data_IF_639880189106
#
_entry.id   IF_639880189106
#
_cell.length_a   1.000
_cell.length_b   1.000
_cell.length_c   1.000
_cell.angle_alpha   90.00
_cell.angle_beta   90.00
_cell.angle_gamma   90.00
#
_symmetry.space_group_name_H-M   'P 1'
#
loop_
_entity.id
_entity.type
_entity.pdbx_description
1 polymer ?
#
# COMPACT_ATOMS: atom_id res chain seq x y z
N UNK A 1 -3.44 14.69 -2.42
CA UNK A 1 -4.37 14.51 -1.63
C UNK A 1 -5.12 16.00 -1.32
N UNK A 2 -4.93 17.37 -1.09
CA UNK A 2 -5.14 18.92 -0.88
C UNK A 2 -6.57 18.68 -1.53
N UNK A 3 -6.74 18.83 -2.63
CA UNK A 3 -8.24 19.28 -3.09
C UNK A 3 -8.95 18.28 -2.91
N UNK A 4 -8.62 17.09 -3.14
CA UNK A 4 -9.92 16.32 -2.27
C UNK A 4 -10.29 16.18 -0.88
N UNK A 5 -9.32 17.12 -0.04
CA UNK A 5 -9.92 16.85 1.31
C UNK A 5 -10.64 18.47 1.10
N UNK A 6 -10.31 19.36 0.69
CA UNK A 6 -10.73 20.73 0.26
C UNK A 6 -11.96 20.65 -0.43
N UNK A 7 -12.61 19.52 -0.84
CA UNK A 7 -13.75 19.38 -1.43
C UNK A 7 -14.94 18.26 -1.15
N UNK A 8 -14.16 17.45 0.44
CA UNK A 8 -15.17 17.04 1.33
C UNK A 8 -15.25 15.52 0.76
N UNK A 9 -13.82 15.39 0.01
CA UNK A 9 -14.00 13.64 -0.59
C UNK A 9 -14.10 12.83 0.68
N UNK A 10 -15.06 11.94 0.81
CA UNK A 10 -15.36 10.66 2.17
C UNK A 10 -14.50 10.16 2.24
N UNK A 11 -13.68 9.64 1.06
CA UNK A 11 -12.83 8.29 1.02
C UNK A 11 -11.59 8.94 0.36
N UNK A 12 -10.22 9.33 0.66
CA UNK A 12 -8.84 9.85 0.32
C UNK A 12 -8.09 8.49 0.38
N UNK A 13 -7.38 7.69 -0.14
CA UNK A 13 -6.18 6.87 -0.14
C UNK A 13 -5.44 7.61 -0.82
N UNK A 14 -3.51 7.31 -0.53
CA UNK A 14 -2.55 7.84 -1.80
C UNK A 14 -2.68 6.38 -1.84
N UNK A 15 -1.29 6.31 -2.97
CA UNK A 15 -0.50 4.80 -3.31
C UNK A 15 0.01 3.79 -2.59
N UNK A 16 0.27 3.79 -0.84
CA UNK A 16 1.29 2.79 -0.71
C UNK A 16 0.40 1.22 -0.54
N UNK A 17 -0.85 1.15 -0.24
CA UNK A 17 -1.28 -0.02 0.00
C UNK A 17 -1.57 -0.71 -1.34
N UNK A 18 -1.79 -0.02 -2.79
CA UNK A 18 -1.15 -0.71 -4.04
C UNK A 18 0.52 -1.03 -4.46
N UNK A 19 0.98 -0.44 -3.49
CA UNK A 19 2.52 -0.70 -3.83
C UNK A 19 2.87 -1.21 -3.13
N UNK A 20 2.33 -1.73 -1.81
CA UNK A 20 2.79 -2.78 -1.15
C UNK A 20 1.64 -4.45 -1.66
N UNK A 21 0.43 -4.27 -1.84
CA UNK A 21 -0.06 -5.40 -2.83
C UNK A 21 0.44 -5.76 -3.53
N UNK A 22 0.85 -4.90 -4.80
CA UNK A 22 1.78 -5.24 -5.91
C UNK A 22 2.73 -6.13 -5.42
N UNK A 23 3.55 -5.50 -4.68
CA UNK A 23 4.64 -6.77 -4.16
C UNK A 23 4.46 -7.86 -3.49
N UNK A 24 3.37 -7.90 -2.57
CA UNK A 24 2.77 -9.16 -2.06
C UNK A 24 2.73 -9.99 -3.20
N UNK A 25 1.90 -9.55 -3.76
CA UNK A 25 1.68 -10.56 -5.51
C UNK A 25 3.04 -11.08 -5.97
N UNK A 26 3.61 -10.02 -6.69
CA UNK A 26 4.96 -10.62 -7.00
C UNK A 26 6.01 -11.51 -6.24
N UNK A 27 5.57 -10.94 -4.70
CA UNK A 27 6.52 -11.95 -3.78
C UNK A 27 6.02 -13.23 -3.61
N UNK A 28 4.54 -13.54 -3.98
CA UNK A 28 3.78 -14.81 -3.58
C UNK A 28 4.01 -15.65 -4.88
N UNK A 29 3.72 -14.91 -6.25
CA UNK A 29 3.98 -15.19 -7.58
C UNK A 29 5.68 -16.49 -7.70
N UNK A 30 6.76 -15.20 -7.70
CA UNK A 30 7.83 -15.89 -6.95
C UNK A 30 8.40 -16.84 -5.83
N UNK A 31 8.29 -16.95 -5.14
CA UNK A 31 8.48 -17.62 -3.81
C UNK A 31 7.35 -18.95 -3.43
N UNK A 32 6.28 -18.90 -3.87
CA UNK A 32 4.57 -19.13 -3.27
C UNK A 32 4.60 -19.52 -1.80
N UNK A 33 4.99 -18.03 -1.15
CA UNK A 33 5.09 -17.51 0.23
C UNK A 33 4.02 -16.16 0.34
N UNK A 34 3.47 -16.25 1.05
CA UNK A 34 2.59 -15.08 1.62
C UNK A 34 3.93 -14.09 2.19
N UNK A 35 3.76 -12.60 1.67
CA UNK A 35 4.59 -11.89 2.62
C UNK A 35 3.60 -11.35 3.96
N UNK A 36 4.61 -10.98 4.68
CA UNK A 36 4.34 -9.94 5.88
C UNK A 36 3.55 -8.48 6.15
N UNK A 37 2.37 -8.40 4.88
CA UNK A 37 1.90 -6.91 4.23
C UNK A 37 1.84 -6.10 5.32
N UNK A 38 1.34 -6.23 6.80
CA UNK A 38 1.55 -5.10 7.63
C UNK A 38 2.93 -4.46 8.04
N UNK A 39 3.68 -5.61 8.55
CA UNK A 39 4.92 -5.43 8.26
C UNK A 39 5.96 -4.29 7.79
N UNK A 40 5.96 -4.77 6.61
CA UNK A 40 6.11 -4.20 5.29
C UNK A 40 5.39 -2.70 5.02
N UNK A 41 4.42 -2.78 4.82
CA UNK A 41 3.92 -1.61 4.86
C UNK A 41 4.27 -0.36 6.10
N UNK A 42 4.35 -0.71 7.17
CA UNK A 42 5.36 -0.01 8.00
C UNK A 42 6.33 0.29 8.07
N UNK A 43 7.25 -0.43 6.99
CA UNK A 43 8.94 0.19 6.86
C UNK A 43 8.61 0.83 5.51
N UNK A 44 8.04 0.63 4.88
CA UNK A 44 7.74 1.50 3.46
C UNK A 44 7.17 2.74 3.72
N UNK A 45 6.42 2.70 4.51
CA UNK A 45 5.39 4.01 5.18
C UNK A 45 6.58 4.92 6.17
N UNK A 46 7.64 4.39 6.34
CA UNK A 46 8.71 5.17 7.29
C UNK A 46 9.87 5.62 6.25
N UNK A 47 9.96 4.92 4.78
CA UNK A 47 11.18 5.44 4.07
C UNK A 47 10.84 6.69 3.24
#
# INVERSE_FOLDING_TARGET
MRIAKEAGVKHIYNGLGMVVGQGAESFKLWTGKEMPVDYIKEIVAKA
#
